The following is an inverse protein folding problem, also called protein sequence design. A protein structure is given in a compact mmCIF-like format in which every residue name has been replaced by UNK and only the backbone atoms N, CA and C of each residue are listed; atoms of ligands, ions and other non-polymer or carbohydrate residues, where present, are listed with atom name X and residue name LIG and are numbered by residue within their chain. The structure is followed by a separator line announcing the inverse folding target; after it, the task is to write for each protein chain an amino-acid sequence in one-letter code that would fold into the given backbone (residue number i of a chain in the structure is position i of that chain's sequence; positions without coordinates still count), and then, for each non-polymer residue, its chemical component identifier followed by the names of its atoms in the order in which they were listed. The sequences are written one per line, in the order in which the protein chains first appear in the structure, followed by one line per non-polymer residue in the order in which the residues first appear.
data_IF_161571088160
#
_entry.id   IF_161571088160
#
_cell.length_a   1.000
_cell.length_b   1.000
_cell.length_c   1.000
_cell.angle_alpha   90.00
_cell.angle_beta   90.00
_cell.angle_gamma   90.00
#
_symmetry.space_group_name_H-M   'P 1'
#
loop_
_entity.id
_entity.type
_entity.pdbx_description
1 polymer ?
#
# COMPACT_ATOMS: atom_id res chain seq x y z
N UNK A 1 -4.49 -1.75 2.35
CA UNK A 1 -2.99 -1.79 2.01
C UNK A 1 -3.12 -3.68 1.05
N UNK A 2 -2.15 -3.21 -0.24
CA UNK A 2 -2.31 -4.74 -1.27
C UNK A 2 -0.73 -5.40 -0.98
N UNK A 3 -0.48 -6.21 -1.60
CA UNK A 3 0.11 -7.34 -1.47
C UNK A 3 0.47 -8.25 -2.24
N UNK A 4 1.39 -8.74 -3.44
CA UNK A 4 2.14 -9.19 -4.61
C UNK A 4 1.20 -10.61 -4.22
N UNK A 5 0.87 -11.04 -2.95
CA UNK A 5 -0.02 -12.62 -3.37
C UNK A 5 0.53 -12.75 -1.54
N UNK A 6 -0.61 -14.52 -1.13
CA UNK A 6 0.13 -14.81 0.25
C UNK A 6 0.66 -15.72 -0.44
N UNK A 7 1.97 -16.13 0.36
CA UNK A 7 3.03 -17.09 0.24
C UNK A 7 2.88 -18.43 1.38
N UNK A 8 2.29 -18.39 2.33
CA UNK A 8 1.90 -19.00 3.41
C UNK A 8 0.94 -18.82 4.07
N UNK A 9 -0.57 -19.47 3.94
CA UNK A 9 -1.64 -19.70 4.14
C UNK A 9 -1.75 -20.68 5.74
N UNK A 10 -2.45 -19.65 6.56
CA UNK A 10 -2.49 -20.06 7.72
C UNK A 10 -3.36 -21.50 7.88
N UNK A 11 -3.17 -22.56 8.35
CA UNK A 11 -4.21 -23.42 8.85
C UNK A 11 -5.57 -23.03 9.49
N UNK A 12 -6.70 -23.14 9.52
CA UNK A 12 -8.30 -23.03 9.86
C UNK A 12 -7.69 -23.36 11.48
N UNK A 13 -7.44 -23.81 12.22
CA UNK A 13 -7.00 -24.12 13.60
C UNK A 13 -5.74 -23.86 14.29
N UNK A 14 -5.46 -22.83 13.04
CA UNK A 14 -3.80 -22.81 13.77
C UNK A 14 -3.93 -21.51 14.87
N UNK A 15 -3.15 -21.85 16.40
CA UNK A 15 -3.24 -20.78 16.97
C UNK A 15 -2.44 -19.51 17.10
N UNK A 16 -3.32 -18.57 18.05
CA UNK A 16 -2.52 -17.06 17.82
C UNK A 16 -0.90 -16.56 17.47
N UNK A 17 -0.49 -17.93 17.79
CA UNK A 17 1.15 -17.56 17.85
C UNK A 17 1.66 -17.70 16.02
N UNK A 18 0.95 -18.85 15.46
CA UNK A 18 1.16 -19.70 14.38
C UNK A 18 0.64 -18.41 13.02
N UNK A 19 -0.65 -17.84 13.64
CA UNK A 19 -1.08 -17.48 12.81
C UNK A 19 0.08 -15.61 12.47
N UNK A 20 0.32 -15.48 13.56
CA UNK A 20 1.03 -13.85 13.91
C UNK A 20 2.74 -14.98 12.79
N UNK A 21 2.94 -15.61 13.07
CA UNK A 21 4.75 -16.15 12.28
C UNK A 21 4.03 -16.29 10.97
N UNK A 22 2.93 -16.82 10.75
CA UNK A 22 3.01 -16.91 8.91
C UNK A 22 2.62 -15.70 8.12
N UNK A 23 2.06 -14.43 9.28
CA UNK A 23 1.36 -13.41 8.63
C UNK A 23 3.22 -12.58 8.67
N UNK A 24 4.24 -12.58 9.52
CA UNK A 24 5.84 -12.02 9.79
C UNK A 24 6.02 -12.96 8.41
N UNK A 25 5.75 -14.14 8.23
CA UNK A 25 6.88 -14.61 7.43
C UNK A 25 6.29 -14.03 5.79
N UNK A 26 5.19 -14.05 5.60
CA UNK A 26 4.92 -12.92 4.26
C UNK A 26 5.19 -11.61 4.31
N UNK A 27 4.93 -10.60 4.99
CA UNK A 27 5.20 -9.69 5.09
C UNK A 27 6.86 -9.00 5.17
N UNK A 28 7.54 -10.10 6.06
CA UNK A 28 8.43 -10.11 5.58
C UNK A 28 9.28 -10.14 4.52
N UNK A 29 8.53 -11.25 3.64
CA UNK A 29 9.02 -11.57 1.86
C UNK A 29 8.42 -10.91 0.83
N UNK A 30 7.45 -9.91 1.46
CA UNK A 30 6.50 -9.36 -0.16
C UNK A 30 6.64 -8.05 0.19
N UNK A 31 6.78 -7.87 -0.56
CA UNK A 31 6.91 -5.95 -0.86
C UNK A 31 5.29 -5.06 -0.82
N UNK A 32 5.40 -4.39 0.11
CA UNK A 32 4.07 -3.63 -0.69
C UNK A 32 3.88 -2.49 -1.42
N UNK A 33 2.57 -3.29 -2.43
CA UNK A 33 2.47 -2.52 -3.43
C UNK A 33 1.84 -1.21 -3.15
N UNK A 34 0.92 -0.93 -2.21
CA UNK A 34 -0.12 0.49 -1.88
C UNK A 34 -0.63 0.25 -0.55
N UNK A 35 -0.43 1.54 -0.31
CA UNK A 35 -1.11 1.75 0.85
C UNK A 35 -2.19 3.02 1.02
N UNK A 36 -3.78 2.24 1.60
CA UNK A 36 -4.61 3.12 1.69
C UNK A 36 -4.79 3.33 2.80
N UNK A 37 -4.96 4.56 2.68
CA UNK A 37 -5.22 5.00 4.33
C UNK A 37 -6.69 6.21 4.13
N UNK A 38 -7.55 6.72 5.67
CA UNK A 38 -8.62 7.16 5.37
C UNK A 38 -8.58 8.18 6.88
N UNK A 39 -8.79 9.53 6.39
CA UNK A 39 -8.88 10.39 7.59
C UNK A 39 -10.74 10.77 7.93
N UNK A 40 -11.28 10.79 8.92
CA UNK A 40 -12.21 11.16 9.24
C UNK A 40 -12.59 12.30 10.10
N UNK A 41 -13.20 12.93 9.80
CA UNK A 41 -14.00 14.08 10.58
C UNK A 41 -15.18 14.15 11.49
N UNK A 42 -15.02 14.66 12.40
CA UNK A 42 -16.18 14.94 13.24
C UNK A 42 -17.08 15.30 12.77
N UNK A 43 -17.76 15.62 11.85
CA UNK A 43 -18.49 16.33 10.69
C UNK A 43 -19.25 14.75 9.52
N UNK A 44 -18.19 13.78 10.10
CA UNK A 44 -18.75 12.43 9.47
C UNK A 44 -18.02 13.09 7.41
N UNK A 45 -17.23 13.47 7.25
CA UNK A 45 -16.33 13.80 6.20
C UNK A 45 -15.51 12.87 6.11
N UNK A 46 -15.32 11.88 5.21
CA UNK A 46 -13.89 11.25 5.12
C UNK A 46 -13.14 11.63 3.62
N UNK A 47 -11.76 11.35 4.03
CA UNK A 47 -10.87 11.70 2.63
C UNK A 47 -10.51 10.44 2.88
N UNK A 48 -10.10 10.12 1.68
CA UNK A 48 -9.29 8.40 1.47
C UNK A 48 -8.46 9.59 0.97
N UNK A 49 -6.88 8.45 0.89
CA UNK A 49 -5.74 8.49 -0.57
C UNK A 49 -5.08 6.77 -0.33
N UNK A 50 -4.67 7.05 -1.27
CA UNK A 50 -3.90 5.51 -1.91
C UNK A 50 -2.72 6.15 -2.58
N UNK A 51 -1.69 5.25 -1.77
CA UNK A 51 -0.46 5.24 -2.22
C UNK A 51 0.21 4.48 -3.05
N UNK A 52 0.98 4.50 -4.07
CA UNK A 52 1.41 3.39 -4.62
C UNK A 52 2.88 3.60 -4.59
N UNK A 53 3.69 2.45 -4.28
CA UNK A 53 4.79 2.26 -3.96
C UNK A 53 5.68 2.04 -5.17
N UNK A 54 6.90 2.53 -5.06
CA UNK A 54 8.24 2.27 -6.73
C UNK A 54 8.55 1.06 -6.36
N UNK A 55 8.78 0.29 -7.62
CA UNK A 55 9.99 -0.65 -7.61
C UNK A 55 8.85 -1.88 -7.42
N UNK A 56 7.33 -1.96 -8.23
CA UNK A 56 6.87 -3.08 -8.00
C UNK A 56 6.65 -3.35 -9.41
N UNK A 57 7.17 -4.30 -10.05
CA UNK A 57 7.19 -4.71 -11.20
C UNK A 57 5.87 -5.46 -11.51
N UNK A 58 5.06 -5.16 -12.40
CA UNK A 58 3.98 -5.79 -12.47
C UNK A 58 3.74 -6.71 -13.25
N UNK A 59 5.19 -6.92 -14.36
CA UNK A 59 5.66 -7.74 -15.26
C UNK A 59 6.12 -9.04 -14.97
N UNK A 60 6.77 -8.53 -13.85
CA UNK A 60 6.97 -9.73 -12.35
C UNK A 60 6.40 -11.29 -12.45
N UNK A 61 6.89 -12.62 -12.51
CA UNK A 61 6.43 -13.62 -12.39
C UNK A 61 6.12 -13.90 -11.05
N UNK A 62 6.45 -12.94 -10.12
CA UNK A 62 5.75 -13.03 -8.82
C UNK A 62 4.70 -12.22 -8.57
N UNK A 63 4.52 -11.36 -9.49
CA UNK A 63 3.11 -10.72 -9.65
C UNK A 63 2.06 -11.70 -9.64
N UNK A 64 1.37 -12.42 -8.72
CA UNK A 64 0.36 -13.35 -9.04
C UNK A 64 -1.39 -12.65 -9.25
N UNK A 65 -1.37 -11.10 -9.13
CA UNK A 65 -2.51 -10.22 -9.24
C UNK A 65 -2.90 -9.93 -10.26
N UNK A 66 -4.25 -11.28 -11.03
CA UNK A 66 -4.27 -11.12 -12.12
C UNK A 66 -4.99 -9.98 -12.47
N UNK A 67 -5.46 -9.34 -11.27
CA UNK A 67 -5.94 -8.18 -11.59
C UNK A 67 -5.24 -6.94 -12.04
N UNK A 68 -4.00 -6.85 -11.15
CA UNK A 68 -2.48 -5.45 -11.51
C UNK A 68 -2.26 -6.24 -13.24
N UNK A 69 -2.05 -7.13 -13.89
CA UNK A 69 -1.51 -7.54 -15.01
C UNK A 69 -2.88 -7.03 -16.25
N UNK A 70 -4.23 -6.34 -15.69
CA UNK A 70 -5.02 -5.88 -16.69
C UNK A 70 -4.76 -4.18 -16.43
N UNK A 71 -4.83 -3.93 -15.07
CA UNK A 71 -4.41 -2.29 -14.79
C UNK A 71 -3.99 -1.66 -15.80
N UNK A 72 -4.27 -0.06 -15.86
CA UNK A 72 -4.10 0.35 -17.54
C UNK A 72 -2.76 1.11 -17.49
N UNK A 73 -2.20 1.53 -18.18
CA UNK A 73 -0.20 1.66 -18.29
C UNK A 73 -0.14 2.93 -17.37
N UNK A 74 -1.09 4.11 -16.86
CA UNK A 74 -0.82 5.12 -16.25
C UNK A 74 -0.46 4.44 -14.60
N UNK A 75 -1.42 3.46 -14.43
CA UNK A 75 -1.52 2.84 -12.88
C UNK A 75 -0.39 1.78 -12.85
N UNK A 76 0.04 1.26 -13.49
CA UNK A 76 0.87 0.65 -14.03
C UNK A 76 2.64 1.43 -13.75
N UNK A 77 2.37 2.48 -14.39
CA UNK A 77 3.57 3.17 -14.12
C UNK A 77 3.40 3.70 -12.22
N UNK A 78 2.33 3.84 -12.02
CA UNK A 78 2.41 4.48 -10.76
C UNK A 78 3.21 3.41 -9.33
N UNK A 79 3.05 2.06 -10.01
CA UNK A 79 3.80 0.72 -9.53
C UNK A 79 5.12 0.52 -9.48
N UNK A 80 5.40 1.16 -10.86
CA UNK A 80 7.10 1.34 -11.35
C UNK A 80 7.47 2.78 -10.77
N UNK A 81 8.02 3.35 -11.86
CA UNK A 81 8.84 4.78 -11.67
C UNK A 81 8.27 5.97 -11.12
N UNK A 82 6.80 6.00 -11.11
CA UNK A 82 6.54 7.23 -10.63
C UNK A 82 5.61 6.77 -9.08
N UNK A 83 6.18 5.87 -8.50
CA UNK A 83 5.39 5.60 -7.01
C UNK A 83 6.33 5.96 -6.08
N UNK A 84 5.99 6.20 -4.99
CA UNK A 84 6.72 7.08 -3.73
C UNK A 84 7.87 5.82 -2.97
N UNK A 85 9.51 5.90 -2.80
CA UNK A 85 9.91 5.58 -2.52
C UNK A 85 9.37 5.09 -0.48
N UNK A 86 8.57 3.93 -0.23
CA UNK A 86 8.65 3.07 0.90
C UNK A 86 9.79 3.99 2.54
N UNK A 87 10.92 4.16 2.00
CA UNK A 87 11.73 4.65 3.38
C UNK A 87 11.91 6.27 3.32
N UNK A 88 11.12 7.15 2.46
CA UNK A 88 10.96 8.57 2.27
C UNK A 88 9.20 8.61 2.68
N UNK A 89 8.49 7.70 2.57
CA UNK A 89 7.15 7.29 3.23
C UNK A 89 7.27 7.55 4.49
N UNK A 90 8.35 6.61 5.19
CA UNK A 90 8.07 6.36 6.60
C UNK A 90 9.15 6.95 7.54
N UNK A 91 10.25 7.60 6.88
CA UNK A 91 10.32 8.74 7.85
C UNK A 91 9.39 10.30 7.61
N UNK A 92 8.83 10.42 6.34
CA UNK A 92 7.84 11.42 6.77
C UNK A 92 7.10 11.21 7.35
N UNK A 93 5.94 10.08 7.68
CA UNK A 93 5.09 9.12 8.72
C UNK A 93 6.00 9.67 10.16
N UNK A 94 7.31 8.98 10.62
CA UNK A 94 7.39 10.07 11.68
C UNK A 94 7.75 11.14 12.38
N UNK A 95 7.92 11.82 11.03
CA UNK A 95 8.11 13.31 11.41
C UNK A 95 6.31 14.58 11.50
N UNK A 96 5.63 13.67 10.44
CA UNK A 96 4.66 14.09 10.01
C UNK A 96 3.24 14.07 11.20
N UNK A 97 2.58 14.84 12.31
CA UNK A 97 1.56 13.80 12.62
C UNK A 97 0.40 13.96 11.83
N UNK A 98 -0.57 13.37 11.93
CA UNK A 98 -2.03 13.26 11.34
C UNK A 98 -2.42 14.34 10.66
N UNK A 99 -2.63 15.42 11.48
CA UNK A 99 -3.05 16.70 11.37
C UNK A 99 -2.04 17.55 10.39
N UNK A 100 -0.81 17.61 10.09
CA UNK A 100 0.23 17.54 9.22
C UNK A 100 -0.14 17.42 7.85
N UNK A 101 -0.31 15.90 8.04
CA UNK A 101 -0.49 14.98 6.62
C UNK A 101 -1.78 15.56 6.08
N UNK A 102 -2.95 15.72 6.94
CA UNK A 102 -3.88 15.96 6.20
C UNK A 102 -3.88 17.61 5.39
N UNK A 103 -2.84 18.26 6.11
CA UNK A 103 -2.72 19.61 5.48
C UNK A 103 -2.03 19.43 3.71
N UNK A 104 -0.73 18.67 4.23
CA UNK A 104 -0.13 18.59 3.21
C UNK A 104 -0.40 18.18 2.00
N UNK A 105 -1.41 16.87 2.01
CA UNK A 105 -2.57 16.46 1.29
C UNK A 105 -3.06 17.47 0.35
N UNK A 106 -3.43 18.30 0.40
CA UNK A 106 -4.22 19.41 -0.28
C UNK A 106 -3.60 20.18 -1.09
N UNK A 107 -2.41 19.43 -1.49
CA UNK A 107 -1.15 19.78 -2.60
C UNK A 107 -1.00 18.68 -3.14
N UNK A 108 -0.86 17.53 -3.04
CA UNK A 108 -0.56 16.14 -3.59
C UNK A 108 -1.69 16.26 -4.61
N UNK A 109 -1.32 16.47 -5.88
CA UNK A 109 -1.92 16.43 -7.08
C UNK A 109 -1.40 15.76 -8.67
N UNK A 110 -0.13 15.02 -7.96
CA UNK A 110 0.82 13.99 -9.17
C UNK A 110 0.70 12.89 -8.62
N UNK A 111 -0.57 12.03 -9.15
CA UNK A 111 -0.42 10.36 -9.24
C UNK A 111 -1.74 9.81 -8.32
N UNK A 112 -2.84 10.78 -7.67
CA UNK A 112 -3.93 10.53 -6.76
C UNK A 112 -5.10 10.04 -7.54
N UNK A 113 -5.53 9.18 -7.87
CA UNK A 113 -7.14 8.98 -8.23
C UNK A 113 -8.03 9.52 -7.05
N UNK A 114 -8.82 10.28 -6.97
CA UNK A 114 -9.81 10.67 -5.75
C UNK A 114 -11.00 9.92 -6.33
N UNK A 115 -11.02 8.91 -5.56
CA UNK A 115 -12.06 7.98 -4.83
C UNK A 115 -13.21 8.54 -3.80
#
# INVERSE_FOLDING_TARGET
MEFPRLLHQTALFACPRERYQDVRRNINSLKLIELGFSFFGDNGRRRTWQINFRDFDVSSPSCAIGGLRGAAEEERRGFGQDGINPDVLSELMRVIDVKHLTRFCGGLHLGMARL
#
